data_IF_312464488518
#
_entry.id   IF_312464488518
#
_cell.length_a   1.000
_cell.length_b   1.000
_cell.length_c   1.000
_cell.angle_alpha   90.00
_cell.angle_beta   90.00
_cell.angle_gamma   90.00
#
_symmetry.space_group_name_H-M   'P 1'
#
loop_
_entity.id
_entity.type
_entity.pdbx_description
1 polymer ?
#
# COMPACT_ATOMS: atom_id res chain seq x y z
N UNK A 1 30.20 36.74 48.30
CA UNK A 1 30.46 35.89 47.23
C UNK A 1 30.07 35.21 47.58
N UNK A 2 29.39 33.88 46.98
CA UNK A 2 29.34 32.49 46.29
C UNK A 2 28.21 32.62 46.27
N UNK A 3 27.48 31.74 45.09
CA UNK A 3 26.72 32.04 44.09
C UNK A 3 26.11 30.33 44.35
N UNK A 4 24.43 30.64 43.91
CA UNK A 4 23.85 29.65 44.02
C UNK A 4 23.55 29.26 42.82
N UNK A 5 23.99 28.62 41.57
CA UNK A 5 23.71 28.41 40.44
C UNK A 5 23.24 26.68 40.27
N UNK A 6 21.69 27.35 40.37
CA UNK A 6 20.69 25.97 39.98
C UNK A 6 20.93 25.77 38.60
N UNK A 7 21.34 24.52 38.17
CA UNK A 7 21.60 23.79 37.10
C UNK A 7 20.21 23.13 36.65
N UNK A 8 19.36 23.81 35.94
CA UNK A 8 17.86 23.61 35.26
C UNK A 8 18.26 21.91 34.78
N UNK A 9 18.12 20.52 34.19
CA UNK A 9 18.43 19.83 33.60
C UNK A 9 17.21 20.03 32.58
N UNK A 10 18.11 20.69 31.57
CA UNK A 10 17.16 20.41 29.98
C UNK A 10 17.19 19.19 29.61
N UNK A 11 15.80 18.11 30.11
CA UNK A 11 15.83 16.77 29.36
C UNK A 11 15.16 17.32 27.94
N UNK A 12 16.01 17.68 27.14
CA UNK A 12 15.46 17.40 25.64
C UNK A 12 14.85 16.39 25.71
N UNK A 13 13.87 16.46 25.28
CA UNK A 13 12.69 15.53 25.00
C UNK A 13 13.07 15.10 23.29
N UNK A 14 13.56 13.61 23.41
CA UNK A 14 14.40 12.99 22.07
C UNK A 14 12.59 12.50 21.37
N UNK A 15 12.54 13.35 20.32
CA UNK A 15 11.42 12.99 19.70
C UNK A 15 11.85 12.23 18.53
N UNK A 16 11.94 10.66 19.11
CA UNK A 16 12.35 9.91 18.00
C UNK A 16 11.22 9.89 16.70
N UNK A 17 11.88 9.63 15.88
CA UNK A 17 11.25 10.30 14.43
C UNK A 17 10.51 8.42 14.00
N UNK A 18 9.57 8.98 13.91
CA UNK A 18 8.10 7.78 13.86
C UNK A 18 8.73 7.25 12.29
N UNK A 19 9.26 6.19 12.13
CA UNK A 19 9.75 5.69 11.40
C UNK A 19 8.69 5.56 10.13
N UNK A 20 8.51 6.20 9.31
CA UNK A 20 7.32 6.44 8.25
C UNK A 20 7.09 5.01 7.75
N UNK A 21 6.52 4.47 7.69
CA UNK A 21 5.60 2.92 6.87
C UNK A 21 5.19 3.20 5.73
N UNK A 22 6.55 3.07 4.77
CA UNK A 22 6.72 2.88 3.36
C UNK A 22 5.65 2.58 2.73
N UNK A 23 5.25 3.66 1.69
CA UNK A 23 4.00 3.70 1.08
C UNK A 23 4.33 2.87 -0.38
N UNK A 24 3.89 1.62 -0.45
CA UNK A 24 4.27 1.31 -1.72
C UNK A 24 3.14 0.96 -2.68
N UNK A 25 1.98 2.06 -3.01
CA UNK A 25 1.05 2.31 -3.99
C UNK A 25 1.65 3.21 -5.39
N UNK A 26 2.33 3.26 -5.86
CA UNK A 26 3.13 3.87 -7.11
C UNK A 26 2.26 3.37 -8.34
N UNK A 27 2.06 3.60 -9.24
CA UNK A 27 1.85 3.22 -10.44
C UNK A 27 2.88 2.01 -10.87
N UNK A 28 3.69 2.23 -10.80
CA UNK A 28 5.04 1.65 -11.36
C UNK A 28 6.18 0.58 -10.13
N UNK A 29 4.96 0.91 -9.02
CA UNK A 29 6.00 0.72 -7.23
C UNK A 29 5.67 -1.27 -7.89
N UNK A 30 6.29 -1.62 -6.66
CA UNK A 30 6.68 -3.20 -6.49
C UNK A 30 5.11 -4.02 -6.81
N UNK A 31 4.25 -3.74 -5.92
CA UNK A 31 2.94 -4.21 -5.65
C UNK A 31 2.19 -4.29 -7.08
N UNK A 32 2.43 -3.35 -7.93
CA UNK A 32 1.69 -2.80 -9.01
C UNK A 32 2.15 -3.91 -10.12
N UNK A 33 3.92 -3.75 -10.53
CA UNK A 33 4.34 -4.12 -10.99
C UNK A 33 4.58 -5.50 -10.99
N UNK A 34 4.14 -6.46 -9.87
CA UNK A 34 4.02 -8.00 -9.83
C UNK A 34 2.77 -8.17 -9.83
N UNK A 35 1.68 -7.55 -9.02
CA UNK A 35 0.44 -8.20 -9.66
C UNK A 35 0.33 -8.27 -11.22
N UNK A 36 0.54 -7.68 -11.95
CA UNK A 36 0.46 -7.62 -13.62
C UNK A 36 1.37 -8.49 -14.32
N UNK A 37 2.07 -8.97 -13.49
CA UNK A 37 3.17 -10.34 -13.69
C UNK A 37 2.53 -11.17 -13.44
N UNK A 38 1.45 -11.55 -12.17
CA UNK A 38 1.00 -12.79 -12.06
C UNK A 38 0.18 -13.04 -12.68
N UNK A 39 -0.81 -11.82 -13.10
CA UNK A 39 -2.16 -11.85 -13.94
C UNK A 39 -1.91 -12.31 -15.35
N UNK A 40 -0.42 -12.18 -15.93
CA UNK A 40 -0.05 -11.95 -17.53
C UNK A 40 -0.08 -13.46 -17.15
N UNK A 41 1.23 -13.77 -16.21
CA UNK A 41 1.40 -15.64 -16.42
C UNK A 41 0.45 -16.34 -15.88
N UNK A 42 -0.69 -16.35 -15.05
CA UNK A 42 -2.13 -17.29 -15.48
C UNK A 42 -3.24 -16.93 -16.28
N UNK A 43 -2.48 -15.84 -17.50
CA UNK A 43 -3.33 -15.92 -18.59
C UNK A 43 -4.66 -14.93 -18.61
N UNK A 44 -4.67 -14.19 -17.47
CA UNK A 44 -6.49 -13.36 -17.31
C UNK A 44 -5.93 -12.05 -18.53
N UNK A 45 -5.19 -11.82 -19.11
CA UNK A 45 -4.60 -10.51 -19.32
C UNK A 45 -3.49 -11.05 -19.99
N UNK A 46 -3.55 -10.35 -21.72
CA UNK A 46 -2.28 -10.04 -22.62
C UNK A 46 -2.00 -8.69 -22.73
N UNK A 47 -0.22 -9.26 -22.63
CA UNK A 47 0.37 -8.04 -23.12
C UNK A 47 -0.12 -6.31 -23.10
N UNK A 48 -1.38 -6.02 -24.00
CA UNK A 48 -1.69 -4.98 -24.84
C UNK A 48 -2.97 -4.68 -23.71
N UNK A 49 -2.96 -5.34 -22.89
CA UNK A 49 -4.87 -4.96 -22.48
C UNK A 49 -4.69 -4.21 -21.40
N UNK A 50 -3.74 -3.80 -20.57
CA UNK A 50 -3.43 -2.54 -19.52
C UNK A 50 -3.29 -1.22 -19.67
N UNK A 51 -4.21 -0.35 -19.60
CA UNK A 51 -3.31 1.12 -19.42
C UNK A 51 -2.84 1.18 -17.74
N UNK A 52 -1.35 0.96 -18.07
CA UNK A 52 -0.59 1.15 -16.03
C UNK A 52 -0.57 2.43 -15.80
N UNK A 53 -0.88 3.24 -16.47
CA UNK A 53 -0.58 5.01 -15.75
C UNK A 53 -2.01 4.92 -15.25
N UNK A 54 -3.13 4.43 -15.42
CA UNK A 54 -4.40 4.81 -14.83
C UNK A 54 -4.24 3.37 -13.93
N UNK A 55 -3.51 2.52 -13.29
CA UNK A 55 -3.59 1.20 -12.27
C UNK A 55 -3.80 2.78 -11.08
N UNK A 56 -4.77 2.11 -9.76
CA UNK A 56 -4.63 2.18 -8.57
C UNK A 56 -4.13 1.11 -8.00
N UNK A 57 -3.63 1.75 -6.49
CA UNK A 57 -2.92 0.97 -5.42
C UNK A 57 -2.99 1.90 -3.97
N UNK A 58 -4.10 0.92 -3.08
CA UNK A 58 -4.73 1.41 -2.10
C UNK A 58 -4.04 0.64 -0.92
N UNK A 59 -3.31 1.27 0.00
CA UNK A 59 -3.37 0.63 1.00
C UNK A 59 -4.45 0.41 1.96
N UNK A 60 -4.64 -0.86 2.13
CA UNK A 60 -6.03 -1.54 2.92
C UNK A 60 -5.77 -1.87 4.49
N UNK A 61 -3.95 -2.43 4.44
CA UNK A 61 -3.64 -2.88 5.84
C UNK A 61 -1.79 -2.54 6.10
N UNK A 62 -1.25 -2.08 7.32
CA UNK A 62 -0.55 -2.34 7.46
C UNK A 62 0.23 -2.83 9.13
N UNK A 63 1.24 -3.65 8.85
CA UNK A 63 1.55 -4.03 10.45
C UNK A 63 3.25 -4.39 11.04
N UNK A 64 3.29 -3.21 11.87
CA UNK A 64 4.84 -3.41 11.74
C UNK A 64 5.02 -4.70 12.14
N UNK A 65 6.47 -5.08 11.67
CA UNK A 65 7.01 -6.69 11.95
C UNK A 65 8.20 -5.74 13.21
N UNK A 66 8.75 -5.06 12.96
CA UNK A 66 9.98 -4.40 13.93
C UNK A 66 10.57 -4.00 13.20
N UNK A 67 12.02 -3.48 13.69
CA UNK A 67 13.17 -3.63 12.42
C UNK A 67 13.12 -2.60 11.50
N UNK A 68 12.15 -1.56 11.50
CA UNK A 68 11.68 -0.87 10.09
C UNK A 68 10.80 -1.71 9.25
N UNK A 69 10.16 -3.13 9.72
CA UNK A 69 9.71 -3.83 8.16
C UNK A 69 8.51 -4.00 8.77
N UNK A 70 7.05 -3.52 7.78
CA UNK A 70 6.20 -3.90 7.79
C UNK A 70 5.77 -4.85 6.66
N UNK A 71 4.35 -5.40 6.94
CA UNK A 71 3.61 -6.46 6.82
C UNK A 71 2.50 -5.33 6.05
N UNK A 72 2.37 -5.36 4.41
CA UNK A 72 1.20 -4.48 4.00
C UNK A 72 -0.08 -5.24 3.43
N UNK A 73 -1.28 -4.85 3.33
CA UNK A 73 -2.25 -5.09 2.21
C UNK A 73 -2.59 -4.57 1.52
N UNK A 74 -2.48 -3.90 -0.06
CA UNK A 74 -2.84 -3.36 -0.68
C UNK A 74 -4.12 -4.51 -1.73
N UNK A 75 -5.17 -3.43 -2.34
CA UNK A 75 -5.90 -3.44 -3.01
C UNK A 75 -5.47 -2.35 -4.23
N UNK A 76 -5.06 -3.16 -5.16
CA UNK A 76 -4.63 -2.68 -6.80
C UNK A 76 -5.76 -3.22 -7.73
N UNK A 77 -6.47 -2.26 -7.82
CA UNK A 77 -7.20 -2.37 -9.01
C UNK A 77 -6.45 -1.51 -10.69
N UNK A 78 -6.68 -2.39 -12.06
CA UNK A 78 -6.30 -2.49 -13.20
C UNK A 78 -7.12 -2.16 -14.18
N UNK A 79 -6.97 -1.00 -14.34
CA UNK A 79 -8.33 -0.46 -15.50
C UNK A 79 -8.33 -1.42 -16.78
N UNK A 80 -9.32 -2.11 -17.50
CA UNK A 80 -8.91 -2.41 -19.03
C UNK A 80 -10.21 -1.60 -19.81
N UNK A 81 -9.63 -1.07 -20.98
CA UNK A 81 -10.81 -0.38 -21.83
C UNK A 81 -11.98 -1.44 -22.18
N UNK A 82 -13.07 -1.21 -22.36
CA UNK A 82 -14.29 -1.86 -22.60
C UNK A 82 -14.88 -3.04 -22.14
N UNK A 83 -13.90 -3.23 -20.78
CA UNK A 83 -14.27 -4.70 -19.42
C UNK A 83 -14.29 -3.95 -18.01
N UNK A 84 -14.63 -5.29 -17.35
CA UNK A 84 -14.61 -5.07 -15.74
C UNK A 84 -13.07 -4.28 -15.36
N UNK A 85 -12.75 -3.15 -14.32
CA UNK A 85 -11.27 -3.51 -13.93
C UNK A 85 -11.17 -4.99 -13.38
N UNK A 86 -9.98 -5.23 -13.43
CA UNK A 86 -9.17 -6.35 -12.38
C UNK A 86 -8.90 -5.80 -11.15
N UNK A 87 -9.49 -6.28 -10.49
CA UNK A 87 -8.72 -6.08 -9.15
C UNK A 87 -8.28 -7.50 -8.31
N UNK A 88 -7.01 -6.92 -7.85
CA UNK A 88 -5.95 -8.05 -6.41
C UNK A 88 -6.07 -7.58 -4.99
N UNK A 89 -6.15 -8.33 -4.37
CA UNK A 89 -5.80 -8.13 -3.16
C UNK A 89 -4.47 -8.77 -2.56
N UNK A 90 -3.32 -7.73 -2.20
CA UNK A 90 -2.04 -8.24 -2.48
C UNK A 90 -1.19 -8.12 -1.25
N UNK A 91 0.03 -9.21 -0.52
CA UNK A 91 0.58 -9.40 0.90
C UNK A 91 1.75 -9.62 0.54
N UNK A 92 2.34 -8.35 1.26
CA UNK A 92 4.05 -8.46 0.86
C UNK A 92 4.57 -8.37 2.03
N UNK A 93 6.05 -8.07 2.14
CA UNK A 93 6.85 -7.16 3.14
C UNK A 93 7.61 -6.42 2.19
N UNK A 94 7.43 -4.76 3.30
CA UNK A 94 8.29 -3.85 2.56
C UNK A 94 8.88 -3.30 4.20
N UNK A 95 10.37 -2.89 3.52
CA UNK A 95 11.22 -2.13 4.72
C UNK A 95 11.28 -0.42 4.32
N UNK A 96 11.51 -0.03 5.43
CA UNK A 96 11.26 1.72 5.14
C UNK A 96 12.57 2.68 3.94
N UNK A 97 12.89 1.12 3.12
CA UNK A 97 13.77 1.75 2.48
C UNK A 97 13.47 0.77 1.17
N UNK A 98 12.93 0.26 1.30
CA UNK A 98 12.39 -0.96 -0.06
C UNK A 98 11.59 -1.19 -0.04
N UNK A 99 10.30 -1.48 -0.88
CA UNK A 99 9.27 -2.13 -1.18
C UNK A 99 9.42 -3.65 -1.66
N UNK A 100 10.67 -4.18 -1.71
CA UNK A 100 10.68 -5.42 -2.36
C UNK A 100 11.18 -5.88 -1.34
N UNK A 101 11.36 -6.61 -0.51
CA UNK A 101 12.15 -7.51 0.91
C UNK A 101 11.29 -8.99 0.40
N UNK A 102 10.05 -8.93 0.19
CA UNK A 102 9.34 -10.20 -0.62
C UNK A 102 8.43 -10.30 -2.02
N UNK A 103 8.54 -11.36 -2.52
CA UNK A 103 7.87 -11.31 -3.35
C UNK A 103 5.85 -11.16 -2.91
N UNK A 104 5.31 -10.95 -3.98
CA UNK A 104 3.90 -10.78 -3.60
C UNK A 104 3.25 -12.23 -3.29
N UNK A 105 2.17 -12.03 -2.35
CA UNK A 105 0.85 -12.90 -2.81
C UNK A 105 -0.01 -12.19 -3.35
N UNK A 106 -0.78 -12.56 -4.37
CA UNK A 106 -1.93 -11.92 -4.75
C UNK A 106 -3.32 -12.98 -5.23
N UNK A 107 -4.09 -12.28 -4.68
CA UNK A 107 -5.54 -13.10 -4.97
C UNK A 107 -6.54 -11.85 -5.83
N UNK A 108 -6.69 -12.44 -7.11
CA UNK A 108 -8.18 -11.55 -7.75
C UNK A 108 -9.32 -11.66 -6.84
N UNK A 109 -10.28 -10.91 -7.05
CA UNK A 109 -10.98 -10.54 -6.53
C UNK A 109 -11.98 -10.59 -7.63
N UNK A 110 -13.05 -11.90 -7.37
CA UNK A 110 -14.10 -12.43 -8.59
C UNK A 110 -15.42 -11.68 -8.02
N UNK A 111 -15.66 -11.61 -6.98
CA UNK A 111 -17.29 -10.73 -6.77
C UNK A 111 -17.23 -10.42 -5.63
N UNK A 112 -17.75 -8.73 -5.33
CA UNK A 112 -17.65 -8.07 -4.52
C UNK A 112 -19.22 -7.71 -4.41
N UNK A 113 -19.51 -7.91 -2.90
CA UNK A 113 -21.01 -7.42 -2.30
C UNK A 113 -20.76 -6.05 -1.54
N UNK A 114 -22.16 -5.25 -2.21
CA UNK A 114 -22.00 -3.72 -1.57
C UNK A 114 -23.78 -3.53 -0.91
N UNK A 115 -23.51 -3.23 0.35
CA UNK A 115 -24.82 -3.01 0.76
C UNK A 115 -25.57 -1.63 -0.30
N UNK A 116 -26.82 -1.62 -0.90
CA UNK A 116 -27.18 0.09 -2.01
C UNK A 116 -26.78 1.05 -0.49
N UNK A 117 -26.23 2.12 -1.64
CA UNK A 117 -26.48 3.16 -0.37
C UNK A 117 -27.61 3.98 -0.83
N UNK A 118 -28.55 3.99 0.54
CA UNK A 118 -29.47 4.26 0.81
C UNK A 118 -29.58 5.73 -0.24
N UNK A 119 -30.23 5.52 -1.04
CA UNK A 119 -31.39 6.16 -2.59
C UNK A 119 -30.84 7.69 -1.82
N UNK A 120 -30.09 8.61 -2.80
CA UNK A 120 -30.57 10.06 -2.24
C UNK A 120 -31.37 10.24 -3.68
N UNK A 121 -32.56 10.42 -3.09
CA UNK A 121 -33.72 10.88 -3.46
C UNK A 121 -34.30 12.05 -3.33
N UNK A 122 -33.39 13.28 -3.91
CA UNK A 122 -33.84 14.33 -4.05
C UNK A 122 -34.63 14.21 -5.61
N UNK A 123 -35.94 14.64 -5.40
CA UNK A 123 -36.90 14.91 -6.60
C UNK A 123 -36.82 16.85 -6.06
#
# INVERSE_FOLDING_TARGET
>A
MKGIWSAAALWGMMVSPLMADPLCNHPDGWVVSMGWVYLKNAGVVGSAELDTAAVRAERLASEPLGGGRYRQVYHVTYPRPGKPPLELITLHVASDTECSETAITAWQVSATYRDEAAGDTTD
#
